data_IF_259134642689
#
_entry.id   IF_259134642689
#
_cell.length_a   1.000
_cell.length_b   1.000
_cell.length_c   1.000
_cell.angle_alpha   90.00
_cell.angle_beta   90.00
_cell.angle_gamma   90.00
#
_symmetry.space_group_name_H-M   'P 1'
#
loop_
_entity.id
_entity.type
_entity.pdbx_description
1 polymer ?
#
# COMPACT_ATOMS: atom_id res chain seq x y z
N UNK A 1 -27.93 38.25 -60.07
CA UNK A 1 -27.50 36.74 -60.26
C UNK A 1 -26.08 36.10 -59.62
N UNK A 2 -26.19 36.77 -58.67
CA UNK A 2 -25.26 36.67 -57.64
C UNK A 2 -25.41 36.57 -56.07
N UNK A 3 -25.73 35.70 -55.85
CA UNK A 3 -25.62 35.61 -54.55
C UNK A 3 -25.86 34.12 -53.76
N UNK A 4 -25.93 33.23 -54.22
CA UNK A 4 -26.02 31.58 -54.32
C UNK A 4 -24.39 30.89 -54.04
N UNK A 5 -23.31 31.51 -53.45
CA UNK A 5 -22.00 31.07 -53.41
C UNK A 5 -21.87 31.14 -51.96
N UNK A 6 -22.15 31.83 -51.36
CA UNK A 6 -21.52 32.45 -50.11
C UNK A 6 -22.10 31.47 -48.93
N UNK A 7 -23.50 31.03 -48.49
CA UNK A 7 -23.48 30.36 -47.69
C UNK A 7 -23.21 28.80 -47.02
N UNK A 8 -22.01 28.44 -48.29
CA UNK A 8 -22.17 27.01 -47.99
C UNK A 8 -20.79 26.99 -47.73
N UNK A 9 -19.83 27.57 -47.17
CA UNK A 9 -18.44 27.86 -47.23
C UNK A 9 -18.82 28.11 -45.70
N UNK A 10 -19.66 29.01 -44.82
CA UNK A 10 -19.74 28.28 -43.28
C UNK A 10 -19.84 27.93 -42.57
N UNK A 11 -20.87 27.08 -43.09
CA UNK A 11 -20.88 25.99 -42.21
C UNK A 11 -20.55 24.60 -42.56
N UNK A 12 -19.09 25.07 -42.93
CA UNK A 12 -18.24 23.73 -43.00
C UNK A 12 -17.17 24.07 -41.70
N UNK A 13 -17.04 25.28 -41.98
CA UNK A 13 -16.13 26.06 -40.28
C UNK A 13 -16.64 25.63 -38.73
N UNK A 14 -17.87 25.36 -38.97
CA UNK A 14 -18.57 25.47 -37.13
C UNK A 14 -18.68 24.01 -36.77
N UNK A 15 -18.10 22.92 -37.62
CA UNK A 15 -18.47 21.58 -37.26
C UNK A 15 -17.08 21.08 -36.71
N UNK A 16 -15.91 21.50 -36.14
CA UNK A 16 -14.72 21.32 -35.99
C UNK A 16 -14.46 21.64 -34.50
N UNK A 17 -15.24 22.35 -33.86
CA UNK A 17 -14.94 23.46 -32.52
C UNK A 17 -15.79 21.81 -31.39
N UNK A 18 -16.15 20.99 -31.43
CA UNK A 18 -16.61 19.82 -30.54
C UNK A 18 -16.22 18.52 -30.32
N UNK A 19 -15.06 18.66 -30.42
CA UNK A 19 -14.36 17.40 -30.18
C UNK A 19 -14.63 17.22 -28.48
N UNK A 20 -15.05 16.42 -27.67
CA UNK A 20 -14.69 16.43 -26.23
C UNK A 20 -13.67 16.06 -25.82
N UNK A 21 -12.67 17.05 -25.58
CA UNK A 21 -11.87 16.97 -25.40
C UNK A 21 -11.54 15.36 -23.76
N UNK A 22 -11.57 14.98 -24.34
CA UNK A 22 -11.73 13.77 -22.70
C UNK A 22 -10.10 14.21 -22.11
N UNK A 23 -10.07 14.95 -20.84
CA UNK A 23 -9.42 15.08 -20.25
C UNK A 23 -8.75 13.95 -19.49
N UNK A 24 -7.86 13.70 -19.78
CA UNK A 24 -7.03 12.35 -19.24
C UNK A 24 -7.44 12.19 -17.68
N UNK A 25 -8.27 12.21 -16.68
CA UNK A 25 -8.24 11.83 -15.58
C UNK A 25 -6.89 10.82 -14.91
N UNK A 26 -6.21 11.42 -14.19
CA UNK A 26 -5.53 10.54 -12.97
C UNK A 26 -5.36 11.35 -11.96
N UNK A 27 -4.72 10.50 -10.71
CA UNK A 27 -4.82 10.64 -9.38
C UNK A 27 -5.18 12.09 -9.45
N UNK A 28 -5.86 12.14 -10.37
CA UNK A 28 -6.68 14.05 -10.34
C UNK A 28 -7.80 13.78 -9.43
N UNK A 29 -7.72 14.54 -8.43
CA UNK A 29 -8.62 14.65 -7.42
C UNK A 29 -8.42 13.95 -6.08
N UNK A 30 -7.45 12.70 -6.29
CA UNK A 30 -6.87 12.53 -4.85
C UNK A 30 -6.52 14.05 -3.45
N UNK A 31 -7.55 13.58 -2.29
CA UNK A 31 -7.30 14.53 -1.53
C UNK A 31 -6.20 14.31 -1.01
N UNK A 32 -5.30 15.89 -0.18
CA UNK A 32 -4.21 15.63 0.96
C UNK A 32 -4.36 14.61 2.24
N UNK A 33 -3.59 14.03 2.15
CA UNK A 33 -3.41 13.24 3.94
C UNK A 33 -2.53 13.63 4.55
N UNK A 34 -2.94 13.65 5.77
CA UNK A 34 -1.76 14.05 6.29
C UNK A 34 -0.87 12.53 7.18
N UNK A 35 0.75 12.69 6.93
CA UNK A 35 1.59 11.36 6.96
C UNK A 35 0.77 10.67 8.24
N UNK A 36 0.53 11.30 9.57
CA UNK A 36 -0.16 10.86 10.81
C UNK A 36 -1.22 10.09 10.75
N UNK A 37 -2.08 10.12 9.65
CA UNK A 37 -3.43 9.54 9.04
C UNK A 37 -2.55 8.15 8.79
N UNK A 38 -1.45 7.92 8.14
CA UNK A 38 -1.32 6.76 7.09
C UNK A 38 0.05 6.88 7.76
N UNK A 39 0.88 6.86 9.02
CA UNK A 39 2.15 6.94 9.18
C UNK A 39 3.34 5.37 9.21
N UNK A 40 2.51 4.68 8.28
CA UNK A 40 3.00 3.34 7.77
C UNK A 40 3.47 3.81 5.99
N UNK A 41 2.99 4.57 5.47
CA UNK A 41 3.55 5.47 4.48
C UNK A 41 4.79 5.61 4.40
N UNK A 42 5.89 5.08 2.75
CA UNK A 42 7.21 5.41 2.85
C UNK A 42 7.47 5.91 1.44
N UNK A 43 8.10 6.75 1.04
CA UNK A 43 8.85 6.72 -0.20
C UNK A 43 10.21 6.26 -0.67
N UNK A 44 9.91 5.36 -1.51
CA UNK A 44 11.40 5.03 -2.09
C UNK A 44 12.00 5.39 -3.29
N UNK A 45 13.28 5.81 -2.83
CA UNK A 45 14.59 6.15 -3.84
C UNK A 45 14.94 5.37 -4.47
N UNK A 46 15.52 5.32 -5.63
CA UNK A 46 16.62 4.59 -6.60
C UNK A 46 17.72 5.51 -7.20
N UNK A 47 18.09 5.51 -6.71
CA UNK A 47 20.12 6.40 -7.40
C UNK A 47 19.68 7.78 -6.92
N UNK A 48 18.86 8.21 -5.71
CA UNK A 48 18.29 9.30 -4.98
C UNK A 48 17.15 9.69 -6.16
N UNK A 49 16.67 9.32 -7.38
CA UNK A 49 15.39 9.54 -7.54
C UNK A 49 14.42 8.55 -7.13
N UNK A 50 13.06 9.71 -6.89
CA UNK A 50 11.62 8.91 -6.51
C UNK A 50 11.18 7.97 -7.69
N UNK A 51 10.97 6.72 -7.27
CA UNK A 51 10.90 5.57 -8.05
C UNK A 51 9.23 4.77 -7.66
N UNK A 52 8.84 4.85 -6.52
CA UNK A 52 7.98 4.44 -5.56
C UNK A 52 7.22 4.52 -4.47
N UNK A 53 6.19 4.18 -3.96
CA UNK A 53 5.82 3.84 -2.14
C UNK A 53 6.24 2.39 -1.88
N UNK A 54 5.89 2.33 -0.41
CA UNK A 54 6.51 1.52 0.29
C UNK A 54 5.45 1.35 1.60
N UNK A 55 5.22 -0.01 2.20
CA UNK A 55 4.51 0.49 3.97
C UNK A 55 5.45 -0.53 4.90
N UNK A 56 5.37 0.76 5.74
CA UNK A 56 6.42 -0.47 6.99
C UNK A 56 5.44 -1.42 7.43
N UNK A 57 6.22 -2.59 7.41
CA UNK A 57 5.63 -3.45 8.36
C UNK A 57 6.08 -3.90 10.21
N UNK A 58 7.50 -3.64 9.94
CA UNK A 58 7.85 -3.57 10.81
C UNK A 58 9.17 -2.33 11.10
N UNK A 59 10.12 -2.46 12.22
CA UNK A 59 10.75 -1.20 12.36
C UNK A 59 12.31 -1.00 11.71
N UNK A 60 12.45 -2.64 10.78
CA UNK A 60 13.33 -2.33 9.79
C UNK A 60 12.98 -3.57 8.39
N UNK A 61 11.58 -3.28 8.15
CA UNK A 61 11.17 -4.22 7.50
C UNK A 61 9.75 -3.65 6.33
N UNK A 62 10.00 -3.17 5.61
CA UNK A 62 9.30 -2.65 4.61
C UNK A 62 8.98 -3.20 3.42
N UNK A 63 7.84 -3.34 3.19
CA UNK A 63 6.84 -3.82 1.89
C UNK A 63 6.71 -3.24 0.71
N UNK A 64 7.17 -3.71 -0.61
CA UNK A 64 6.79 -2.59 -2.17
C UNK A 64 6.73 -3.91 -2.71
N UNK A 65 6.35 -3.39 -3.85
CA UNK A 65 6.82 -4.01 -5.33
C UNK A 65 7.98 -4.30 -5.84
N UNK A 66 8.28 -5.77 -6.49
CA UNK A 66 9.21 -5.93 -6.97
C UNK A 66 9.94 -4.93 -8.15
N UNK A 67 8.82 -4.50 -8.93
CA UNK A 67 9.54 -4.04 -9.93
C UNK A 67 10.13 -2.27 -9.94
N UNK A 68 9.92 -1.60 -8.45
CA UNK A 68 10.24 -0.54 -8.57
C UNK A 68 11.72 -0.58 -7.88
N UNK A 69 12.35 -1.91 -7.51
CA UNK A 69 13.87 -1.89 -6.86
C UNK A 69 14.39 -3.02 -7.71
N UNK A 70 14.12 -3.79 -8.65
CA UNK A 70 14.57 -5.13 -9.27
C UNK A 70 15.58 -4.68 -10.21
N UNK A 71 15.73 -3.50 -10.37
CA UNK A 71 16.67 -3.02 -11.51
C UNK A 71 18.15 -2.29 -10.97
N UNK A 72 18.13 -2.41 -9.41
CA UNK A 72 18.86 -1.83 -8.38
C UNK A 72 19.33 -2.53 -7.50
N UNK A 73 20.54 -2.52 -6.75
CA UNK A 73 21.17 -2.83 -5.68
C UNK A 73 20.42 -2.14 -4.34
N UNK A 74 20.67 -3.22 -3.06
CA UNK A 74 20.86 -2.35 -2.25
C UNK A 74 21.15 -1.19 -1.66
N UNK A 75 21.85 -1.07 -1.90
CA UNK A 75 23.16 -0.06 -1.88
C UNK A 75 22.14 1.48 -2.41
N UNK A 76 21.71 1.16 -3.40
CA UNK A 76 21.18 2.35 -5.18
C UNK A 76 19.79 2.75 -4.37
N UNK A 77 19.01 1.76 -3.23
CA UNK A 77 17.32 2.18 -2.34
C UNK A 77 17.67 2.69 -1.46
N UNK A 78 17.04 4.13 -0.91
CA UNK A 78 16.50 4.25 0.40
C UNK A 78 15.00 4.64 0.56
N UNK A 79 14.87 4.50 1.71
CA UNK A 79 13.34 4.43 2.35
C UNK A 79 13.12 6.03 3.18
N UNK A 80 11.96 6.72 2.36
CA UNK A 80 12.02 7.83 3.32
C UNK A 80 10.65 7.88 4.02
N UNK A 81 10.83 8.35 5.03
CA UNK A 81 9.76 8.58 6.15
C UNK A 81 9.20 9.86 6.73
N UNK A 82 8.03 9.54 7.20
CA UNK A 82 7.27 10.53 8.32
C UNK A 82 7.17 11.95 8.40
N UNK A 83 6.82 12.01 6.75
CA UNK A 83 6.61 13.51 6.16
C UNK A 83 5.51 13.43 4.81
N UNK A 84 4.71 14.27 5.20
CA UNK A 84 3.32 14.46 4.25
C UNK A 84 3.75 14.71 3.07
N UNK A 85 4.69 15.68 2.91
CA UNK A 85 5.56 16.61 1.37
C UNK A 85 6.97 15.37 0.95
N UNK A 86 6.88 15.37 0.27
CA UNK A 86 8.61 14.18 -0.53
C UNK A 86 9.39 15.40 -0.12
N UNK A 87 9.46 16.82 -0.38
CA UNK A 87 10.34 17.40 -0.59
C UNK A 87 11.23 17.46 1.19
N UNK A 88 10.23 17.21 1.68
CA UNK A 88 10.70 17.71 3.61
C UNK A 88 10.60 16.37 4.05
N UNK A 89 11.00 14.94 3.45
CA UNK A 89 11.52 13.79 4.12
C UNK A 89 13.00 14.23 4.38
N UNK A 90 13.72 15.38 4.29
CA UNK A 90 14.76 15.97 4.98
C UNK A 90 15.87 14.64 5.48
N UNK A 91 16.37 14.54 6.73
CA UNK A 91 17.54 13.73 7.35
C UNK A 91 16.71 12.03 7.39
N UNK A 92 15.02 11.92 6.85
CA UNK A 92 14.66 10.61 7.70
C UNK A 92 14.78 9.51 6.37
N UNK A 93 15.58 9.76 5.51
CA UNK A 93 16.26 8.47 4.26
C UNK A 93 17.04 7.69 5.07
N UNK A 94 16.41 6.07 5.17
CA UNK A 94 16.94 5.27 5.69
C UNK A 94 17.93 4.31 4.46
N UNK A 95 19.17 3.83 4.62
CA UNK A 95 19.45 2.78 3.32
C UNK A 95 19.14 1.84 3.77
N UNK A 96 19.12 0.73 2.64
CA UNK A 96 18.36 -0.48 2.66
C UNK A 96 19.75 -1.58 3.00
N UNK A 97 19.98 -2.60 3.28
CA UNK A 97 20.82 -3.50 3.88
C UNK A 97 20.64 -4.73 2.44
N UNK A 98 19.61 -4.83 2.61
CA UNK A 98 18.99 -6.46 1.79
C UNK A 98 17.82 -6.21 0.96
N UNK A 99 17.79 -6.38 -0.49
CA UNK A 99 16.35 -7.07 -1.04
C UNK A 99 15.85 -8.36 -1.24
N UNK A 100 14.33 -8.50 -0.21
CA UNK A 100 14.34 -9.97 -0.67
C UNK A 100 12.48 -9.95 -1.71
N UNK A 101 13.14 -10.63 -2.86
CA UNK A 101 12.19 -10.71 -3.98
C UNK A 101 11.41 -11.95 -3.64
N UNK A 102 10.05 -12.01 -3.76
CA UNK A 102 9.22 -12.99 -3.62
C UNK A 102 9.55 -13.81 -4.68
N UNK A 103 9.29 -15.13 -4.85
CA UNK A 103 9.75 -16.14 -6.77
C UNK A 103 8.80 -15.42 -7.41
N UNK A 104 7.66 -15.57 -7.08
CA UNK A 104 6.83 -15.27 -8.78
C UNK A 104 5.71 -14.38 -8.61
N UNK A 105 5.35 -13.54 -7.12
CA UNK A 105 4.68 -12.35 -7.27
C UNK A 105 5.47 -10.76 -6.95
N UNK A 106 4.91 -9.61 -8.27
CA UNK A 106 5.49 -8.31 -8.39
C UNK A 106 5.53 -7.78 -6.39
N UNK A 107 6.20 -8.46 -5.42
CA UNK A 107 6.50 -8.01 -3.99
C UNK A 107 8.18 -8.72 -3.87
N UNK A 108 8.41 -7.30 -3.26
CA UNK A 108 10.14 -7.19 -2.39
C UNK A 108 9.86 -6.55 -0.98
N UNK A 109 10.08 -6.93 -0.18
CA UNK A 109 10.91 -6.66 0.77
C UNK A 109 12.33 -6.31 0.86
N UNK A 110 12.31 -4.87 1.48
CA UNK A 110 13.18 -3.85 1.76
C UNK A 110 13.73 -4.35 3.33
N UNK A 111 14.65 -4.60 4.04
CA UNK A 111 15.66 -4.97 5.04
C UNK A 111 16.37 -3.68 5.51
N UNK A 112 15.96 -2.69 6.09
CA UNK A 112 16.56 -1.76 6.55
C UNK A 112 18.09 -1.32 7.26
N UNK A 113 19.13 -0.87 6.61
CA UNK A 113 20.24 -0.99 8.04
C UNK A 113 20.46 -0.91 8.96
N UNK A 114 19.71 0.25 9.86
CA UNK A 114 18.91 0.31 10.84
C UNK A 114 17.52 0.28 11.39
N UNK A 115 16.91 0.04 12.10
CA UNK A 115 15.79 0.57 13.03
C UNK A 115 15.33 1.48 13.02
N UNK A 116 14.32 1.54 12.50
CA UNK A 116 13.16 3.06 12.29
C UNK A 116 12.97 3.82 13.70
N UNK A 117 12.49 4.52 14.18
CA UNK A 117 12.54 5.16 15.63
C UNK A 117 10.74 5.41 15.20
N UNK A 118 9.94 4.71 16.01
CA UNK A 118 8.33 5.14 15.51
C UNK A 118 8.13 6.43 16.46
N UNK A 119 6.69 7.14 15.72
CA UNK A 119 6.46 7.88 16.17
C UNK A 119 5.28 8.36 15.81
N UNK A 120 4.43 9.36 16.24
CA UNK A 120 3.06 9.74 15.46
C UNK A 120 2.97 9.69 13.90
N UNK A 121 3.75 10.31 13.10
CA UNK A 121 4.57 10.34 11.77
C UNK A 121 5.00 8.79 11.31
N UNK A 122 5.39 7.86 12.00
CA UNK A 122 6.13 6.68 11.75
C UNK A 122 6.08 5.53 12.48
N UNK A 123 5.10 4.53 11.86
CA UNK A 123 4.45 3.43 12.29
C UNK A 123 4.50 2.59 11.82
N UNK A 124 4.45 1.09 11.68
CA UNK A 124 4.04 -0.03 11.39
C UNK A 124 2.44 -0.22 10.97
N UNK A 125 2.34 -0.96 10.28
CA UNK A 125 0.94 -1.42 9.48
C UNK A 125 0.50 -2.78 9.60
N UNK A 126 -0.17 -3.16 10.17
CA UNK A 126 -0.83 -5.01 10.37
C UNK A 126 -1.04 -5.09 8.75
N UNK A 127 -0.57 -6.79 8.71
CA UNK A 127 -1.18 -6.82 7.23
C UNK A 127 -2.53 -7.86 7.87
N UNK A 128 -3.17 -8.06 6.78
CA UNK A 128 -4.50 -8.59 6.80
C UNK A 128 -4.42 -10.21 7.27
N UNK A 129 -5.29 -10.81 8.16
CA UNK A 129 -4.84 -11.73 8.23
C UNK A 129 -5.74 -13.29 7.14
N UNK A 130 -5.25 -13.84 6.52
CA UNK A 130 -5.62 -15.38 5.92
C UNK A 130 -6.95 -15.61 6.03
N UNK A 131 -7.36 -15.74 6.82
CA UNK A 131 -9.02 -15.74 7.12
C UNK A 131 -9.99 -14.93 7.01
N UNK A 132 -9.66 -13.11 6.50
CA UNK A 132 -10.74 -12.34 6.60
C UNK A 132 -10.70 -12.55 4.91
N UNK A 133 -11.86 -13.55 4.05
CA UNK A 133 -11.42 -13.61 2.65
C UNK A 133 -12.63 -12.35 2.22
N UNK A 134 -13.48 -12.10 3.17
CA UNK A 134 -14.69 -11.11 2.99
C UNK A 134 -14.27 -9.54 2.79
N UNK A 135 -12.84 -9.34 3.13
CA UNK A 135 -12.59 -8.07 3.10
C UNK A 135 -12.24 -7.87 1.66
N UNK A 136 -11.72 -8.90 0.66
CA UNK A 136 -11.96 -8.93 -0.78
C UNK A 136 -13.38 -9.13 -1.64
N UNK A 137 -14.33 -8.82 -0.83
CA UNK A 137 -15.25 -8.24 -1.69
C UNK A 137 -15.88 -7.45 -2.14
N UNK A 138 -16.24 -7.86 -3.58
CA UNK A 138 -16.65 -6.39 -4.60
C UNK A 138 -17.45 -5.32 -3.62
N UNK A 139 -17.19 -4.15 -3.64
CA UNK A 139 -18.20 -2.98 -3.08
C UNK A 139 -17.52 -2.75 -2.28
N UNK A 140 -16.34 -3.24 -1.24
CA UNK A 140 -15.28 -2.71 -0.34
C UNK A 140 -14.73 -1.76 -1.12
N UNK A 141 -14.94 -0.57 -0.23
CA UNK A 141 -13.73 0.85 -0.23
C UNK A 141 -12.96 0.24 0.03
N UNK A 142 -11.61 0.53 -0.26
CA UNK A 142 -10.14 0.54 -0.30
C UNK A 142 -9.97 1.65 0.19
N UNK A 143 -8.39 2.18 0.49
CA UNK A 143 -7.22 3.23 0.45
C UNK A 143 -6.51 3.03 -0.06
N UNK A 144 -5.92 3.89 -1.40
CA UNK A 144 -4.20 4.06 -1.42
C UNK A 144 -4.06 5.57 -1.09
N UNK A 145 -2.38 5.62 -1.00
CA UNK A 145 -2.26 6.60 -1.00
C UNK A 145 -0.64 6.53 -1.56
N UNK A 146 -0.33 8.12 -1.88
CA UNK A 146 1.21 8.01 -2.45
C UNK A 146 1.31 9.42 -2.94
N UNK A 147 2.40 9.59 -3.59
CA UNK A 147 2.85 10.85 -4.60
C UNK A 147 3.31 10.73 -5.38
N UNK A 148 2.46 9.75 -6.32
CA UNK A 148 2.33 9.50 -7.88
C UNK A 148 2.01 10.67 -8.44
N UNK A 149 1.90 10.40 -10.07
CA UNK A 149 1.62 11.50 -10.54
C UNK A 149 0.14 11.92 -10.67
N UNK A 150 0.35 13.41 -10.64
CA UNK A 150 -1.11 13.74 -10.29
C UNK A 150 -1.56 14.91 -11.73
N UNK A 151 -0.20 14.85 -12.72
CA UNK A 151 -1.15 15.83 -13.86
C UNK A 151 -0.13 15.52 -15.05
N UNK A 152 -0.77 15.49 -16.43
CA UNK A 152 -0.70 15.56 -17.23
C UNK A 152 -0.38 17.00 -17.63
N UNK A 153 0.30 17.71 -17.97
CA UNK A 153 -0.12 19.41 -18.31
C UNK A 153 -0.25 19.36 -20.08
N UNK A 154 -1.51 19.41 -20.17
CA UNK A 154 -2.55 19.04 -21.38
C UNK A 154 -1.27 19.96 -22.52
N UNK A 155 -1.06 21.13 -22.23
CA UNK A 155 -0.70 22.09 -23.22
C UNK A 155 0.71 22.14 -23.54
N UNK A 156 2.08 21.48 -22.65
CA UNK A 156 2.85 21.19 -22.61
C UNK A 156 3.47 20.27 -23.91
N UNK A 157 4.24 21.19 -24.21
CA UNK A 157 4.64 19.76 -26.01
C UNK A 157 5.81 19.27 -24.93
N UNK A 158 6.24 19.36 -24.31
CA UNK A 158 7.32 18.33 -23.48
C UNK A 158 6.83 17.04 -22.83
N UNK A 159 5.36 17.30 -21.98
CA UNK A 159 4.43 16.47 -21.74
C UNK A 159 5.51 15.82 -20.23
N UNK A 160 5.46 17.16 -19.65
CA UNK A 160 6.12 16.96 -17.90
C UNK A 160 5.28 16.27 -17.21
N UNK A 161 5.75 14.45 -16.90
CA UNK A 161 5.01 13.92 -15.77
C UNK A 161 5.11 14.89 -14.09
N UNK A 162 4.86 15.29 -13.74
CA UNK A 162 4.72 15.77 -12.11
C UNK A 162 4.31 15.29 -11.80
N UNK A 163 5.24 14.73 -10.43
CA UNK A 163 4.62 14.12 -9.40
C UNK A 163 4.09 15.08 -8.49
N UNK A 164 3.11 14.54 -6.98
CA UNK A 164 2.76 15.41 -6.10
C UNK A 164 3.98 15.32 -5.06
N UNK A 165 4.35 16.48 -4.88
CA UNK A 165 5.10 16.95 -3.48
C UNK A 165 4.13 16.45 -1.99
N UNK A 166 2.80 17.05 -1.83
CA UNK A 166 1.97 16.76 -1.07
C UNK A 166 1.28 15.03 -1.40
N UNK A 167 1.53 14.24 -0.09
CA UNK A 167 0.91 13.08 0.10
C UNK A 167 -0.42 12.77 -0.07
N UNK A 168 -0.84 12.26 -1.15
CA UNK A 168 -2.26 12.54 -1.49
C UNK A 168 -3.12 10.93 -1.31
N UNK A 169 -4.06 10.68 -0.91
CA UNK A 169 -4.84 9.85 -0.86
C UNK A 169 -6.47 9.70 -1.85
N UNK A 170 -6.69 8.03 -1.93
CA UNK A 170 -8.11 7.73 -3.13
C UNK A 170 -8.56 6.66 -2.22
N UNK A 171 -10.16 6.97 -2.02
CA UNK A 171 -10.30 5.77 -1.48
C UNK A 171 -11.58 4.99 -2.83
N UNK A 172 -11.40 3.84 -3.37
CA UNK A 172 -11.59 3.06 -4.39
C UNK A 172 -12.63 1.71 -4.23
N UNK A 173 -13.29 1.33 -4.57
CA UNK A 173 -14.08 0.18 -4.98
C UNK A 173 -13.54 -0.79 -5.02
N UNK A 174 -13.50 -2.14 -4.63
CA UNK A 174 -13.28 -3.35 -5.49
C UNK A 174 -14.34 -3.78 -6.44
N UNK A 175 -13.86 -3.63 -7.43
CA UNK A 175 -14.82 -4.31 -8.45
C UNK A 175 -14.54 -6.02 -9.34
N UNK A 176 -13.11 -6.54 -8.96
CA UNK A 176 -13.06 -7.62 -9.71
C UNK A 176 -11.86 -8.64 -8.29
N UNK A 177 -11.95 -9.27 -8.13
CA UNK A 177 -10.75 -10.26 -7.44
C UNK A 177 -10.29 -10.77 -7.97
N UNK A 178 -10.36 -10.68 -8.71
CA UNK A 178 -9.51 -12.05 -9.95
C UNK A 178 -9.40 -11.60 -11.59
N UNK A 179 -8.34 -11.98 -12.14
CA UNK A 179 -8.67 -12.00 -13.77
C UNK A 179 -7.07 -11.25 -14.63
N UNK A 180 -5.72 -11.56 -13.78
CA UNK A 180 -4.44 -11.15 -14.21
C UNK A 180 -3.61 -12.21 -14.36
N UNK A 181 -3.80 -12.72 -15.46
CA UNK A 181 -2.86 -14.26 -15.64
C UNK A 181 -2.54 -14.74 -14.41
N UNK A 182 -2.92 -14.99 -13.11
CA UNK A 182 -3.02 -15.49 -11.56
C UNK A 182 -4.23 -15.06 -11.31
N UNK A 183 -5.56 -16.13 -10.96
CA UNK A 183 -6.81 -16.24 -10.12
C UNK A 183 -6.59 -16.29 -8.97
N UNK A 184 -6.44 -15.18 -8.37
CA UNK A 184 -6.89 -14.89 -7.18
C UNK A 184 -5.47 -14.23 -6.30
N UNK A 185 -4.51 -13.71 -7.15
CA UNK A 185 -3.56 -12.96 -6.42
C UNK A 185 -3.62 -11.45 -6.61
N UNK A 186 -4.59 -10.70 -7.35
CA UNK A 186 -4.83 -9.50 -7.21
C UNK A 186 -6.16 -9.24 -6.77
N UNK A 187 -6.67 -7.98 -6.46
CA UNK A 187 -8.08 -7.33 -6.30
C UNK A 187 -7.86 -5.98 -7.36
N UNK A 188 -8.80 -5.83 -8.00
CA UNK A 188 -8.65 -4.64 -8.86
C UNK A 188 -9.72 -3.57 -8.30
N UNK A 189 -9.71 -2.48 -8.43
CA UNK A 189 -10.18 -1.10 -8.30
C UNK A 189 -10.61 -0.33 -9.39
N UNK A 190 -11.93 0.14 -9.38
CA UNK A 190 -12.44 1.03 -10.32
C UNK A 190 -13.43 1.75 -10.02
N UNK A 191 -13.59 2.69 -10.24
CA UNK A 191 -14.97 4.08 -10.04
C UNK A 191 -14.98 4.99 -11.06
N UNK A 192 -14.39 4.91 -12.32
CA UNK A 192 -14.51 5.35 -13.86
C UNK A 192 -13.72 6.94 -13.42
N UNK A 193 -13.08 7.01 -12.73
CA UNK A 193 -12.28 8.68 -12.29
C UNK A 193 -11.02 8.36 -11.98
N UNK A 194 -10.71 8.30 -10.92
CA UNK A 194 -9.88 7.98 -9.88
C UNK A 194 -8.69 6.40 -10.05
N UNK A 195 -7.35 6.67 -10.01
CA UNK A 195 -6.57 5.57 -9.69
C UNK A 195 -5.13 5.82 -9.39
N UNK A 196 -4.77 5.16 -8.70
CA UNK A 196 -2.79 5.17 -8.44
C UNK A 196 -2.34 5.28 -9.83
N UNK A 197 -1.58 5.89 -10.00
CA UNK A 197 -0.57 6.61 -10.90
C UNK A 197 1.20 5.84 -10.81
N UNK A 198 1.15 6.12 -12.10
CA UNK A 198 3.44 6.05 -12.09
C UNK A 198 3.97 6.94 -10.70
N UNK A 199 4.50 5.68 -9.86
CA UNK A 199 4.45 6.73 -8.47
C UNK A 199 4.11 5.93 -7.35
N UNK A 200 2.76 5.62 -7.25
CA UNK A 200 2.65 4.65 -6.12
C UNK A 200 2.75 3.67 -6.17
N UNK A 201 3.19 3.00 -7.15
CA UNK A 201 3.91 1.71 -7.02
C UNK A 201 4.45 0.99 -5.69
N UNK A 202 4.19 -0.03 -5.60
CA UNK A 202 4.54 -0.75 -3.58
C UNK A 202 3.85 -0.39 -2.87
N UNK A 203 3.39 0.87 -3.20
CA UNK A 203 2.13 1.55 -1.98
C UNK A 203 1.06 0.53 -1.12
N UNK A 204 0.57 0.58 -0.20
CA UNK A 204 -0.51 -0.49 0.39
C UNK A 204 -1.71 -0.06 -0.19
N UNK A 205 -2.47 -1.15 -0.26
CA UNK A 205 -4.04 -0.71 -0.59
C UNK A 205 -4.26 -1.33 0.95
N UNK A 206 -4.88 -0.71 1.44
CA UNK A 206 -5.75 -0.78 3.00
C UNK A 206 -6.86 -0.98 2.95
N UNK A 207 -7.55 -1.47 3.81
CA UNK A 207 -9.44 -1.23 4.37
C UNK A 207 -8.96 -1.04 6.16
N UNK A 208 -10.36 -0.59 6.81
CA UNK A 208 -10.86 -0.18 7.72
C UNK A 208 -11.12 -1.56 8.69
N UNK A 209 -10.46 -2.50 9.12
CA UNK A 209 -10.51 -3.30 10.08
C UNK A 209 -11.60 -2.80 11.36
N UNK A 210 -12.78 -2.78 11.49
CA UNK A 210 -14.06 -2.42 12.89
C UNK A 210 -13.44 -3.16 13.52
N UNK A 211 -12.81 -4.21 13.61
CA UNK A 211 -12.62 -5.18 14.82
C UNK A 211 -11.23 -4.88 15.35
N UNK A 212 -10.42 -4.41 14.54
CA UNK A 212 -9.45 -4.15 15.11
C UNK A 212 -9.41 -2.15 15.59
N UNK A 213 -10.36 -1.66 14.96
CA UNK A 213 -10.65 0.22 14.90
C UNK A 213 -9.09 0.69 14.25
N UNK A 214 -8.41 -0.01 13.07
CA UNK A 214 -7.78 0.82 12.27
C UNK A 214 -6.94 0.11 10.85
N UNK A 215 -6.79 0.73 9.80
CA UNK A 215 -6.48 0.68 8.49
C UNK A 215 -5.19 -0.79 9.18
N UNK A 216 -5.69 -2.11 8.25
CA UNK A 216 -4.59 -3.09 7.68
C UNK A 216 -4.38 -2.83 5.65
N UNK A 217 -3.72 -3.52 5.66
CA UNK A 217 -2.68 -4.30 4.31
C UNK A 217 -3.53 -5.51 3.50
N UNK A 218 -4.03 -5.19 2.58
CA UNK A 218 -5.01 -5.97 1.73
C UNK A 218 -4.23 -6.14 0.73
N UNK A 219 -3.20 -5.31 0.19
CA UNK A 219 -2.49 -5.88 -1.12
C UNK A 219 -1.57 -4.75 -0.88
N UNK A 220 -1.24 -4.46 -2.58
CA UNK A 220 0.21 -3.65 -3.00
C UNK A 220 0.23 -3.05 -3.87
N UNK A 221 0.17 -2.38 -4.54
CA UNK A 221 0.42 -1.41 -5.88
C UNK A 221 1.13 -2.17 -6.34
N UNK A 222 0.30 -2.67 -7.83
CA UNK A 222 1.41 -3.34 -8.88
C UNK A 222 1.14 -2.30 -9.92
N UNK A 223 -0.22 -2.09 -10.58
CA UNK A 223 0.17 -0.84 -11.68
C UNK A 223 -1.35 -1.34 -11.90
N UNK A 224 -1.57 -0.54 -13.84
CA UNK A 224 -2.72 -0.72 -14.32
C UNK A 224 -2.80 -1.73 -15.28
N UNK A 225 -3.67 -3.15 -15.07
CA UNK A 225 -3.50 -4.24 -15.97
C UNK A 225 -4.74 -4.00 -17.03
N UNK A 226 -4.80 -2.68 -17.50
CA UNK A 226 -6.04 -2.55 -18.69
C UNK A 226 -5.34 -0.85 -19.36
N UNK A 227 -5.69 -1.14 -20.77
CA UNK A 227 -5.57 -0.31 -21.39
C UNK A 227 -6.71 0.78 -21.03
N UNK A 228 -7.77 0.01 -21.05
CA UNK A 228 -8.73 0.98 -20.06
C UNK A 228 -8.13 2.02 -18.49
N UNK A 229 -8.39 3.64 -18.82
CA UNK A 229 -7.97 4.22 -17.49
C UNK A 229 -8.68 4.28 -16.19
N UNK A 230 -8.18 4.71 -15.20
CA UNK A 230 -9.03 4.09 -14.25
C UNK A 230 -9.03 2.97 -13.01
N UNK A 231 -8.40 1.70 -13.71
CA UNK A 231 -8.26 0.32 -13.15
C UNK A 231 -6.84 0.51 -12.86
N UNK A 232 -6.64 -0.26 -11.73
CA UNK A 232 -5.69 -0.55 -10.76
C UNK A 232 -5.94 -1.68 -10.45
N UNK A 233 -4.88 -3.04 -10.32
CA UNK A 233 -3.76 -4.18 -9.77
C UNK A 233 -3.41 -3.90 -8.63
N UNK A 234 -3.36 -4.83 -7.86
CA UNK A 234 -3.15 -4.24 -6.07
C UNK A 234 -2.83 -6.39 -6.19
N UNK A 235 -1.21 -6.62 -5.63
CA UNK A 235 -1.07 -7.65 -5.56
C UNK A 235 -2.00 -8.18 -3.77
N UNK A 236 -2.59 -8.89 -4.05
CA UNK A 236 -3.25 -9.70 -2.30
C UNK A 236 -1.94 -9.92 -1.34
N UNK A 237 -2.61 -9.64 -0.09
CA UNK A 237 -1.56 -9.77 1.12
C UNK A 237 -1.81 -11.40 1.00
N UNK A 238 -2.79 -11.73 0.90
CA UNK A 238 -2.94 -13.16 1.07
C UNK A 238 -2.23 -14.22 0.22
N UNK A 239 -1.86 -13.68 -1.36
CA UNK A 239 -0.86 -14.72 -1.80
C UNK A 239 0.42 -14.23 -1.50
N UNK A 240 0.72 -13.84 -0.55
CA UNK A 240 2.11 -13.87 -0.21
C UNK A 240 2.82 -13.97 1.47
N UNK A 241 1.69 -13.89 2.44
CA UNK A 241 1.55 -14.10 3.46
C UNK A 241 2.95 -14.76 4.08
N UNK A 242 2.84 -16.45 3.29
CA UNK A 242 4.32 -17.60 4.10
C UNK A 242 5.15 -17.09 3.63
N UNK A 243 5.61 -16.18 2.67
CA UNK A 243 6.61 -15.23 2.09
C UNK A 243 7.47 -14.32 3.13
N UNK A 244 5.88 -13.67 3.86
CA UNK A 244 6.86 -12.57 5.19
C UNK A 244 6.81 -13.17 6.25
N UNK A 245 6.81 -14.69 6.57
CA UNK A 245 7.01 -15.04 7.75
C UNK A 245 8.58 -15.43 8.29
N UNK A 246 9.75 -15.77 7.53
CA UNK A 246 10.71 -15.41 7.72
C UNK A 246 11.44 -14.16 8.23
N UNK A 247 10.64 -12.99 7.91
CA UNK A 247 10.92 -11.40 8.13
C UNK A 247 10.76 -10.81 8.88
N UNK A 248 9.47 -10.95 9.08
CA UNK A 248 8.04 -10.36 10.00
C UNK A 248 8.94 -10.83 11.65
N UNK A 249 8.93 -9.93 12.19
CA UNK A 249 9.11 -10.57 13.52
C UNK A 249 7.58 -10.31 14.09
N UNK A 250 7.82 -11.78 14.88
CA UNK A 250 6.97 -12.05 16.13
C UNK A 250 6.72 -11.48 16.95
N UNK A 251 6.08 -10.88 17.09
CA UNK A 251 6.06 -9.63 18.24
C UNK A 251 5.00 -10.74 19.69
N UNK A 252 5.18 -10.88 20.28
CA UNK A 252 4.14 -11.12 21.71
C UNK A 252 3.96 -9.89 22.44
N UNK A 253 2.85 -9.91 22.35
CA UNK A 253 2.31 -8.17 23.23
C UNK A 253 1.36 -9.12 24.66
N UNK A 254 1.31 -7.93 25.30
CA UNK A 254 0.23 -8.44 27.22
C UNK A 254 0.87 -9.01 27.46
N UNK A 255 0.29 -9.85 28.96
CA UNK A 255 0.83 -10.50 29.87
C UNK A 255 1.31 -9.06 30.63
N UNK A 256 1.65 -9.94 31.66
CA UNK A 256 2.60 -8.89 32.87
C UNK A 256 4.02 -9.97 33.69
N UNK A 257 4.79 -9.41 33.74
CA UNK A 257 6.04 -9.83 34.04
C UNK A 257 6.08 -10.62 35.42
N UNK A 258 4.80 -10.56 36.42
CA UNK A 258 4.24 -11.21 37.39
C UNK A 258 2.72 -11.79 37.14
N UNK A 259 2.23 -12.69 37.53
CA UNK A 259 1.00 -13.35 36.92
C UNK A 259 0.45 -13.87 38.25
N UNK A 260 -0.29 -13.02 39.18
CA UNK A 260 -1.01 -13.40 39.96
C UNK A 260 -2.58 -13.84 40.34
N UNK A 261 -2.95 -13.50 39.18
CA UNK A 261 -4.53 -14.45 38.78
C UNK A 261 -4.22 -15.07 37.41
N UNK A 262 -4.56 -14.23 36.19
CA UNK A 262 -4.29 -14.31 35.42
C UNK A 262 -3.43 -13.35 34.24
N UNK A 263 -3.06 -14.01 33.17
CA UNK A 263 -2.44 -12.99 31.99
C UNK A 263 -2.67 -13.33 30.63
N UNK A 264 -3.11 -12.38 29.77
CA UNK A 264 -2.89 -12.99 28.43
C UNK A 264 -2.34 -12.45 27.56
N UNK A 265 -1.42 -13.12 26.75
CA UNK A 265 -0.84 -12.84 25.87
C UNK A 265 -0.94 -13.33 24.32
N UNK A 266 -0.44 -12.32 23.25
CA UNK A 266 -1.31 -12.40 21.91
C UNK A 266 -0.19 -12.05 21.11
N UNK A 267 -0.34 -13.04 20.07
CA UNK A 267 0.63 -12.90 18.50
C UNK A 267 0.32 -12.10 17.55
N UNK A 268 1.11 -11.21 17.34
CA UNK A 268 0.39 -10.38 16.34
C UNK A 268 0.28 -11.52 14.42
N UNK A 269 0.81 -12.20 14.79
CA UNK A 269 0.87 -12.91 13.39
C UNK A 269 0.16 -14.24 13.44
N UNK A 270 -1.25 -14.35 12.38
CA UNK A 270 -2.21 -15.00 12.60
C UNK A 270 -1.66 -16.50 12.26
N UNK A 271 -0.97 -16.54 10.84
CA UNK A 271 -0.89 -17.55 9.78
C UNK A 271 0.20 -18.53 10.23
N UNK A 272 0.65 -18.74 11.34
CA UNK A 272 1.42 -19.91 11.67
C UNK A 272 1.13 -20.58 12.59
N UNK A 273 0.81 -21.85 13.16
CA UNK A 273 0.68 -22.61 14.09
C UNK A 273 1.49 -22.08 15.29
N UNK A 274 0.94 -21.11 16.20
CA UNK A 274 1.68 -21.12 17.65
C UNK A 274 1.77 -21.98 18.53
N UNK A 275 2.71 -22.63 18.82
CA UNK A 275 2.48 -23.67 20.30
C UNK A 275 3.11 -22.63 21.40
N UNK A 276 1.97 -22.54 22.30
CA UNK A 276 1.98 -22.27 23.55
C UNK A 276 2.76 -22.87 24.44
N UNK A 277 3.55 -22.86 25.36
CA UNK A 277 3.61 -23.40 26.70
C UNK A 277 3.95 -22.27 27.87
N UNK A 278 4.64 -22.73 28.85
CA UNK A 278 4.33 -22.30 30.58
C UNK A 278 5.26 -23.18 30.83
N UNK A 279 6.29 -22.76 32.08
CA UNK A 279 7.23 -23.68 32.65
C UNK A 279 6.87 -22.67 33.97
N UNK A 280 7.34 -23.43 35.32
CA UNK A 280 6.86 -22.90 36.83
C UNK A 280 5.70 -23.12 37.14
N UNK A 281 5.18 -22.45 37.91
CA UNK A 281 3.78 -22.32 38.67
C UNK A 281 2.35 -21.77 37.79
N UNK A 282 3.24 -22.08 36.69
CA UNK A 282 2.24 -21.23 35.65
C UNK A 282 1.25 -22.59 34.93
N UNK A 283 0.14 -22.44 34.19
CA UNK A 283 -0.40 -23.35 33.59
C UNK A 283 -1.51 -22.56 32.56
N UNK A 284 -1.42 -22.98 31.43
CA UNK A 284 -2.41 -22.84 30.48
C UNK A 284 -3.89 -22.53 30.12
N UNK A 285 -5.26 -21.39 30.39
CA UNK A 285 -6.15 -21.53 30.98
C UNK A 285 -6.98 -21.86 29.78
N UNK A 286 -5.77 -20.64 28.30
CA UNK A 286 -6.90 -21.20 26.88
C UNK A 286 -5.73 -20.69 26.16
N UNK A 287 -6.04 -21.69 24.77
CA UNK A 287 -5.28 -21.44 23.58
C UNK A 287 -5.50 -20.87 22.34
N UNK A 288 -5.11 -20.27 21.52
CA UNK A 288 -5.86 -19.91 20.17
C UNK A 288 -4.20 -20.25 19.64
N UNK A 289 -4.55 -20.13 18.03
CA UNK A 289 -3.24 -19.47 17.17
C UNK A 289 -2.65 -18.03 17.58
N UNK A 290 -3.53 -17.46 18.21
CA UNK A 290 -3.22 -15.84 18.12
C UNK A 290 -3.08 -15.33 19.31
N UNK A 291 -3.74 -16.24 20.83
CA UNK A 291 -3.44 -15.58 21.81
C UNK A 291 -3.29 -16.90 23.13
N UNK A 292 -3.12 -16.60 24.41
CA UNK A 292 -2.49 -17.62 25.25
C UNK A 292 -2.92 -17.18 26.24
N UNK A 293 -3.99 -17.54 26.99
CA UNK A 293 -3.98 -17.01 28.69
C UNK A 293 -3.66 -17.85 29.84
N UNK A 294 -2.86 -17.34 30.46
CA UNK A 294 -2.13 -18.44 31.83
C UNK A 294 -2.66 -17.61 33.06
N UNK A 295 -2.30 -18.65 33.85
CA UNK A 295 -2.90 -18.37 35.16
C UNK A 295 -1.69 -19.12 36.51
N UNK A 296 -1.96 -18.70 37.63
CA UNK A 296 -0.65 -19.09 38.44
C UNK A 296 -1.59 -20.62 38.91
N UNK A 297 -0.75 -21.08 39.10
CA UNK A 297 -1.34 -22.21 40.08
C UNK A 297 -1.56 -22.64 41.56
N UNK A 298 -1.20 -21.03 41.71
CA UNK A 298 -1.37 -21.08 43.14
C UNK A 298 0.11 -21.40 43.91
N UNK A 299 0.36 -21.15 45.01
CA UNK A 299 0.82 -21.64 46.46
C UNK A 299 0.15 -21.17 47.87
#
# INVERSE_FOLDING_TARGET
MYYEKTFLIISVLLGILFYPVNAQQRIVEGSNINISEVPWQVAIQTKGVFNGGGSILAPNLILTAAHVVEKYTAKEVKVGVGSSKYSNIGANWYSVSNIVYHPSLDIALLILSRPLSYSTNVKAIDILSANKASYYNVGNILRVTGWGITFLVIDDPFKEWKMSDDLKKVDLPIVSNSTIGAANSFVITYDGKHSPSKGDSGGALTIWDSSLQRHVVIGTVHGNPSTQRAYCAYVRSSSFLDFLLPYYPISITGGSDQVCSSSTFSVSYPNSTVTWSCTGPLRITSQSNTSCTVSSTGN
#
